data_IF_986297356870
#
_entry.id   IF_986297356870
#
_cell.length_a   1.000
_cell.length_b   1.000
_cell.length_c   1.000
_cell.angle_alpha   90.00
_cell.angle_beta   90.00
_cell.angle_gamma   90.00
#
_symmetry.space_group_name_H-M   'P 1'
#
loop_
_entity.id
_entity.type
_entity.pdbx_description
1 polymer ?
#
# COMPACT_ATOMS: atom_id res chain seq x y z
N UNK A 1 7.86 -31.99 7.51
CA UNK A 1 6.80 -32.31 6.33
C UNK A 1 5.55 -32.18 7.12
N UNK A 2 5.08 -30.76 7.59
CA UNK A 2 3.89 -30.16 8.14
C UNK A 2 3.57 -29.01 7.66
N UNK A 3 3.67 -28.55 6.26
CA UNK A 3 3.09 -27.09 5.85
C UNK A 3 2.25 -27.86 4.44
N UNK A 4 1.60 -29.22 4.65
CA UNK A 4 0.42 -29.12 3.73
C UNK A 4 -0.90 -29.11 4.30
N UNK A 5 -1.25 -28.50 5.20
CA UNK A 5 -2.73 -28.80 5.83
C UNK A 5 -3.47 -27.38 6.70
N UNK A 6 -2.92 -26.74 5.85
CA UNK A 6 -3.45 -25.48 6.13
C UNK A 6 -4.26 -25.10 5.18
N UNK A 7 -5.65 -24.69 5.39
CA UNK A 7 -6.72 -24.33 4.73
C UNK A 7 -6.48 -23.62 3.61
N UNK A 8 -6.69 -23.92 2.37
CA UNK A 8 -6.76 -22.74 1.17
C UNK A 8 -7.26 -21.21 1.07
N UNK A 9 -7.99 -21.49 1.89
CA UNK A 9 -8.73 -20.16 2.26
C UNK A 9 -7.63 -19.05 2.68
N UNK A 10 -5.93 -19.35 3.49
CA UNK A 10 -4.91 -18.31 3.54
C UNK A 10 -4.43 -17.79 2.73
N UNK A 11 -4.43 -18.76 1.54
CA UNK A 11 -3.76 -18.59 -0.11
C UNK A 11 -4.25 -17.37 -0.53
N UNK A 12 -5.54 -17.18 -0.60
CA UNK A 12 -6.17 -16.27 -1.99
C UNK A 12 -6.20 -15.11 -1.39
N UNK A 13 -6.21 -14.81 -0.05
CA UNK A 13 -6.29 -13.19 0.36
C UNK A 13 -5.16 -11.96 -0.53
N UNK A 14 -4.43 -12.25 -0.98
CA UNK A 14 -3.64 -11.37 -2.08
C UNK A 14 -3.58 -11.76 -3.12
N UNK A 15 -4.48 -11.81 -3.36
CA UNK A 15 -4.19 -12.11 -5.24
C UNK A 15 -4.79 -10.35 -5.84
N UNK A 16 -4.52 -9.77 -6.63
CA UNK A 16 -5.00 -8.58 -7.66
C UNK A 16 -6.19 -9.21 -8.07
N UNK A 17 -6.87 -10.46 -8.51
CA UNK A 17 -7.87 -10.75 -9.36
C UNK A 17 -9.16 -10.82 -7.86
N UNK A 18 -8.42 -11.52 -6.53
CA UNK A 18 -9.27 -11.05 -5.54
C UNK A 18 -9.60 -9.67 -5.09
N UNK A 19 -8.77 -8.59 -5.34
CA UNK A 19 -8.93 -7.51 -4.72
C UNK A 19 -9.10 -6.75 -5.85
N UNK A 20 -9.20 -7.05 -7.01
CA UNK A 20 -10.06 -6.22 -8.23
C UNK A 20 -11.96 -6.85 -8.36
N UNK A 21 -12.27 -8.41 -8.18
CA UNK A 21 -13.50 -9.02 -7.84
C UNK A 21 -14.36 -8.40 -6.54
N UNK A 22 -13.31 -8.03 -5.15
CA UNK A 22 -13.67 -7.31 -3.92
C UNK A 22 -14.20 -5.79 -4.94
N UNK A 23 -13.26 -5.41 -5.16
CA UNK A 23 -13.65 -4.22 -5.52
C UNK A 23 -14.79 -3.64 -6.42
N UNK A 24 -15.10 -4.62 -7.30
CA UNK A 24 -15.85 -5.02 -8.63
C UNK A 24 -17.62 -4.73 -7.23
N UNK A 25 -17.84 -5.42 -6.61
CA UNK A 25 -18.56 -6.48 -5.94
C UNK A 25 -19.13 -5.01 -4.88
N UNK A 26 -18.53 -4.51 -4.21
CA UNK A 26 -18.14 -3.29 -3.48
C UNK A 26 -18.92 -2.33 -4.14
N UNK A 27 -18.41 -2.04 -5.56
CA UNK A 27 -19.20 -1.06 -6.18
C UNK A 27 -20.18 -1.49 -6.68
N UNK A 28 -20.67 -2.31 -7.06
CA UNK A 28 -21.83 -2.73 -7.27
C UNK A 28 -22.73 -2.53 -6.70
N UNK A 29 -22.61 -2.93 -5.22
CA UNK A 29 -23.62 -2.69 -4.50
C UNK A 29 -23.61 -1.26 -3.61
N UNK A 30 -22.48 -0.52 -4.04
CA UNK A 30 -23.01 0.96 -3.83
C UNK A 30 -23.81 1.22 -4.54
N UNK A 31 -23.93 0.99 -6.01
CA UNK A 31 -24.60 1.21 -7.45
C UNK A 31 -25.63 0.76 -7.41
N UNK A 32 -26.64 -0.36 -6.81
CA UNK A 32 -27.66 -1.12 -6.83
C UNK A 32 -29.04 -0.46 -6.16
N UNK A 33 -28.69 0.34 -5.32
CA UNK A 33 -30.25 1.79 -4.70
C UNK A 33 -30.90 0.25 -4.03
N UNK A 34 -30.56 -0.72 -3.49
CA UNK A 34 -31.92 -1.38 -2.82
C UNK A 34 -32.24 -0.96 -1.23
N UNK A 35 -33.58 -1.23 -0.65
CA UNK A 35 -33.50 -0.93 0.71
C UNK A 35 -32.68 -1.66 1.46
N UNK A 36 -31.84 -2.99 1.32
CA UNK A 36 -31.10 -3.65 2.48
C UNK A 36 -29.94 -3.01 1.81
N UNK A 37 -29.12 -2.47 0.75
CA UNK A 37 -27.88 -2.08 0.66
C UNK A 37 -26.75 -2.10 1.47
N UNK A 38 -27.24 -1.43 2.51
CA UNK A 38 -26.12 -0.88 3.54
C UNK A 38 -25.68 -2.43 4.37
N UNK A 39 -27.12 -3.67 4.61
CA UNK A 39 -26.79 -4.67 5.30
C UNK A 39 -26.35 -5.51 4.68
N UNK A 40 -26.28 -5.67 2.76
CA UNK A 40 -25.80 -6.36 1.98
C UNK A 40 -24.21 -6.24 1.55
N UNK A 41 -24.21 -4.82 2.13
CA UNK A 41 -23.01 -4.20 1.68
C UNK A 41 -21.85 -4.54 2.99
N UNK A 42 -22.50 -4.58 4.05
CA UNK A 42 -21.63 -4.32 5.44
C UNK A 42 -21.35 -6.16 5.36
N UNK A 43 -22.33 -7.13 5.17
CA UNK A 43 -21.95 -8.61 4.87
C UNK A 43 -20.99 -8.73 4.04
N UNK A 44 -20.93 -7.78 2.76
CA UNK A 44 -20.03 -8.66 2.01
C UNK A 44 -18.16 -8.28 2.92
N UNK A 45 -18.49 -6.61 3.24
CA UNK A 45 -17.48 -6.40 3.82
C UNK A 45 -17.08 -7.14 4.78
N UNK A 46 -17.48 -7.95 5.57
CA UNK A 46 -17.15 -8.75 6.82
C UNK A 46 -17.05 -10.28 6.48
N UNK A 47 -16.92 -10.46 5.56
CA UNK A 47 -17.01 -12.03 5.18
C UNK A 47 -17.76 -13.13 5.93
N UNK A 48 -17.12 -13.98 6.13
CA UNK A 48 -17.40 -14.86 7.55
C UNK A 48 -16.96 -14.38 8.92
N UNK A 49 -16.70 -12.82 9.52
CA UNK A 49 -16.88 -11.80 10.77
C UNK A 49 -17.93 -12.13 10.82
N UNK A 50 -18.39 -12.41 12.41
CA UNK A 50 -19.63 -11.90 12.92
C UNK A 50 -19.68 -11.49 14.09
N UNK A 51 -20.42 -10.35 14.40
CA UNK A 51 -20.76 -9.66 15.47
C UNK A 51 -22.49 -9.34 16.59
N UNK A 52 -22.23 -9.20 17.77
CA UNK A 52 -23.65 -9.58 17.66
C UNK A 52 -23.81 -8.03 18.04
N UNK A 53 -23.46 -7.20 17.84
CA UNK A 53 -24.08 -6.19 17.22
C UNK A 53 -23.36 -5.37 16.09
N UNK A 54 -24.01 -5.20 15.16
CA UNK A 54 -23.66 -4.38 13.62
C UNK A 54 -23.79 -2.93 13.56
N UNK A 55 -24.83 -2.09 14.64
CA UNK A 55 -25.42 -1.26 14.08
C UNK A 55 -24.28 0.03 14.57
N UNK A 56 -22.98 -0.26 15.26
CA UNK A 56 -21.74 0.70 14.67
C UNK A 56 -21.65 0.85 13.65
N UNK A 57 -21.58 -0.70 12.91
CA UNK A 57 -20.61 -0.85 11.76
C UNK A 57 -21.53 0.03 10.60
N UNK A 58 -23.28 -0.75 10.56
CA UNK A 58 -24.03 0.26 9.93
C UNK A 58 -24.08 1.93 10.15
N UNK A 59 -23.43 2.42 11.31
CA UNK A 59 -23.46 3.48 11.45
C UNK A 59 -22.34 4.39 10.72
N UNK A 60 -21.07 3.82 11.04
CA UNK A 60 -19.90 3.88 10.22
C UNK A 60 -19.89 4.02 8.90
N UNK A 61 -20.39 2.98 8.56
CA UNK A 61 -21.03 3.26 6.66
C UNK A 61 -21.32 4.24 6.21
N UNK A 62 -22.70 4.61 6.99
CA UNK A 62 -23.52 5.78 6.74
C UNK A 62 -22.52 7.09 6.80
N UNK A 63 -21.47 6.90 7.40
CA UNK A 63 -21.04 8.34 8.31
C UNK A 63 -20.07 9.05 7.36
N UNK A 64 -19.22 7.48 6.81
CA UNK A 64 -18.21 7.58 5.32
C UNK A 64 -18.97 8.08 4.18
N UNK A 65 -20.01 7.18 3.86
CA UNK A 65 -21.00 7.61 2.78
C UNK A 65 -21.46 9.43 2.66
N UNK A 66 -21.95 9.63 3.62
CA UNK A 66 -21.97 10.89 3.90
C UNK A 66 -21.38 11.80 3.73
N UNK A 67 -19.57 11.42 4.28
CA UNK A 67 -18.50 12.41 4.15
C UNK A 67 -18.27 12.37 2.12
N UNK A 68 -17.96 11.16 1.90
CA UNK A 68 -17.28 11.32 0.42
C UNK A 68 -18.53 11.46 -0.56
N UNK A 69 -19.56 10.95 -0.37
CA UNK A 69 -20.75 11.42 -1.22
C UNK A 69 -20.20 10.90 -2.99
N UNK A 70 -20.71 11.38 -3.52
CA UNK A 70 -19.50 11.41 -5.20
C UNK A 70 -18.60 11.57 -5.75
N UNK A 71 -17.81 11.94 -4.43
CA UNK A 71 -16.34 12.35 -4.41
C UNK A 71 -15.11 10.49 -5.10
N UNK A 72 -14.50 11.38 -6.33
CA UNK A 72 -13.66 10.41 -6.83
C UNK A 72 -12.08 10.06 -6.73
N UNK A 73 -11.60 9.18 -6.39
CA UNK A 73 -9.90 9.41 -6.32
C UNK A 73 -9.51 9.84 -7.50
N UNK A 74 -8.11 10.25 -7.91
CA UNK A 74 -7.07 10.75 -8.78
C UNK A 74 -7.56 9.68 -10.22
N UNK A 75 -7.41 8.43 -9.92
CA UNK A 75 -7.50 7.23 -10.58
C UNK A 75 -8.66 6.78 -10.98
N UNK A 76 -9.62 7.44 -10.80
CA UNK A 76 -11.59 7.31 -10.68
C UNK A 76 -12.22 6.40 -10.11
N UNK A 77 -12.10 5.87 -9.52
CA UNK A 77 -13.06 5.34 -8.31
C UNK A 77 -13.31 5.59 -7.39
N UNK A 78 -15.15 5.73 -7.10
CA UNK A 78 -15.14 6.11 -5.84
C UNK A 78 -14.57 6.78 -4.99
N UNK A 79 -14.30 7.63 -4.12
CA UNK A 79 -13.47 7.81 -2.69
C UNK A 79 -13.65 6.43 -1.80
N UNK A 80 -14.53 6.55 -1.58
CA UNK A 80 -15.65 5.59 -0.70
C UNK A 80 -15.58 4.66 -0.72
N UNK A 81 -14.56 3.70 -1.74
CA UNK A 81 -14.40 2.31 -2.20
C UNK A 81 -13.18 2.09 -1.36
N UNK A 82 -12.02 3.20 -0.80
CA UNK A 82 -11.02 2.69 0.12
C UNK A 82 -11.13 2.51 1.23
N UNK A 83 -11.76 2.78 2.00
CA UNK A 83 -11.71 2.75 3.32
C UNK A 83 -12.71 1.58 3.68
N UNK A 84 -13.56 1.35 2.68
CA UNK A 84 -14.51 0.01 2.25
C UNK A 84 -13.78 -1.41 2.14
N UNK A 85 -12.56 -0.93 1.28
CA UNK A 85 -11.80 -2.30 1.14
C UNK A 85 -10.90 -2.23 2.22
N UNK A 86 -10.39 -1.22 2.50
CA UNK A 86 -9.36 -1.38 3.77
C UNK A 86 -10.12 -2.35 5.24
N UNK A 87 -11.40 -2.21 5.37
CA UNK A 87 -12.30 -2.83 6.22
C UNK A 87 -12.38 -4.59 5.83
N UNK A 88 -12.80 -4.82 4.66
CA UNK A 88 -13.32 -6.20 3.83
C UNK A 88 -11.18 -7.00 4.06
N UNK A 89 -10.38 -5.88 3.93
CA UNK A 89 -9.21 -6.19 3.79
C UNK A 89 -8.41 -6.89 5.33
N UNK A 90 -8.98 -6.03 6.21
CA UNK A 90 -8.42 -6.29 7.78
C UNK A 90 -9.89 -8.00 7.90
N UNK A 91 -10.91 -7.90 7.91
CA UNK A 91 -11.72 -8.31 7.90
C UNK A 91 -11.24 -10.15 7.19
N UNK A 92 -10.65 -10.32 6.20
CA UNK A 92 -10.14 -11.21 5.68
C UNK A 92 -9.04 -11.70 6.45
N UNK A 93 -8.06 -10.55 6.41
CA UNK A 93 -6.79 -10.97 7.41
C UNK A 93 -6.95 -11.78 8.69
N UNK A 94 -7.90 -11.54 9.16
CA UNK A 94 -7.93 -11.88 10.59
C UNK A 94 -8.56 -13.45 10.83
N UNK A 95 -8.63 -14.09 11.63
CA UNK A 95 -9.33 -14.80 12.37
C UNK A 95 -10.57 -14.68 12.94
N UNK A 96 -10.78 -13.37 13.62
CA UNK A 96 -11.88 -12.88 14.42
C UNK A 96 -11.40 -11.22 14.76
N UNK A 97 -11.59 -10.58 13.57
CA UNK A 97 -11.81 -9.01 13.71
C UNK A 97 -12.92 -8.61 14.94
N UNK A 98 -12.08 -7.62 15.52
CA UNK A 98 -12.93 -6.86 16.82
C UNK A 98 -13.78 -5.53 15.54
N UNK A 99 -14.65 -5.66 17.13
CA UNK A 99 -15.43 -4.49 16.68
C UNK A 99 -14.39 -3.33 16.23
N UNK A 100 -13.66 -2.77 16.78
CA UNK A 100 -13.18 -1.69 16.73
C UNK A 100 -11.59 -2.13 16.00
N UNK A 101 -11.48 -3.06 15.10
CA UNK A 101 -10.53 -3.09 13.83
C UNK A 101 -11.24 -2.51 12.44
N UNK A 102 -12.46 -3.12 12.39
CA UNK A 102 -13.36 -3.16 11.28
C UNK A 102 -13.89 -1.40 11.31
N UNK A 103 -14.30 -0.43 12.75
CA UNK A 103 -14.39 0.35 12.85
C UNK A 103 -13.32 1.58 12.16
N UNK A 104 -12.58 1.13 13.02
CA UNK A 104 -11.37 2.03 12.74
C UNK A 104 -10.79 1.72 11.05
N UNK A 105 -10.80 0.94 10.50
CA UNK A 105 -10.70 0.51 8.84
C UNK A 105 -11.57 1.03 8.24
N UNK A 106 -13.11 1.36 8.71
CA UNK A 106 -13.84 2.07 7.76
C UNK A 106 -13.65 3.82 7.89
N UNK A 107 -13.01 3.98 9.34
CA UNK A 107 -13.00 5.54 9.48
C UNK A 107 -11.67 5.90 9.24
N UNK A 108 -10.44 5.24 9.04
CA UNK A 108 -8.86 5.90 9.40
C UNK A 108 -8.75 7.50 8.53
N UNK A 109 -9.30 7.26 7.51
CA UNK A 109 -9.14 8.53 6.93
C UNK A 109 -10.32 9.74 7.16
N UNK A 110 -10.92 9.66 8.39
CA UNK A 110 -11.99 10.53 8.11
C UNK A 110 -10.93 12.01 8.61
N UNK A 111 -10.03 12.21 9.81
CA UNK A 111 -9.19 12.97 9.65
C UNK A 111 -8.91 13.90 8.49
N UNK A 112 -8.02 13.18 7.14
CA UNK A 112 -7.23 13.55 6.50
C UNK A 112 -8.13 14.03 5.00
N UNK A 113 -9.22 12.91 4.89
CA UNK A 113 -10.10 13.54 3.72
C UNK A 113 -11.45 13.97 4.11
N UNK A 114 -11.99 13.31 5.32
CA UNK A 114 -13.42 14.36 5.37
C UNK A 114 -13.19 15.43 6.47
N UNK A 115 -12.42 16.37 6.43
CA UNK A 115 -12.79 17.61 7.34
C UNK A 115 -13.55 18.33 6.66
N UNK A 116 -14.69 19.06 7.70
CA UNK A 116 -16.35 19.51 7.49
C UNK A 116 -15.68 20.56 6.24
N UNK A 117 -15.00 21.28 6.40
CA UNK A 117 -14.69 22.21 4.79
C UNK A 117 -14.89 21.29 3.33
N UNK A 118 -14.24 19.76 3.47
CA UNK A 118 -14.47 19.15 2.13
C UNK A 118 -16.21 18.86 1.71
N UNK A 119 -16.75 18.29 2.45
CA UNK A 119 -17.52 17.90 2.74
C UNK A 119 -19.18 18.94 2.15
N UNK A 120 -19.94 18.41 1.32
CA UNK A 120 -20.86 19.39 0.90
C UNK A 120 -21.55 20.24 1.65
N UNK A 121 -22.23 21.31 1.75
CA UNK A 121 -23.10 21.72 2.44
C UNK A 121 -24.46 21.20 3.06
N UNK A 122 -24.74 20.67 2.23
CA UNK A 122 -26.61 20.06 2.36
C UNK A 122 -25.83 18.83 2.97
N UNK A 123 -24.55 18.13 3.30
CA UNK A 123 -24.76 16.89 3.98
C UNK A 123 -23.69 17.04 5.19
N UNK A 124 -23.17 18.38 5.90
CA UNK A 124 -22.04 18.79 6.65
C UNK A 124 -22.96 17.81 8.45
N UNK A 125 -24.26 18.83 7.99
CA UNK A 125 -25.16 18.31 8.95
C UNK A 125 -25.43 16.94 9.37
N UNK A 126 -25.94 16.42 8.24
CA UNK A 126 -26.15 14.64 8.43
C UNK A 126 -24.73 13.87 8.97
N UNK A 127 -23.49 14.57 7.96
CA UNK A 127 -22.23 13.61 8.55
C UNK A 127 -22.23 13.63 10.05
N UNK A 128 -22.03 15.30 10.39
CA UNK A 128 -21.55 15.31 11.99
C UNK A 128 -22.89 14.61 13.16
N UNK A 129 -24.35 14.60 12.92
CA UNK A 129 -25.15 13.76 13.39
C UNK A 129 -24.76 12.60 13.58
N UNK A 130 -24.27 11.78 12.05
CA UNK A 130 -23.89 10.18 12.05
C UNK A 130 -23.03 9.98 12.85
N UNK A 131 -21.97 10.29 12.89
CA UNK A 131 -21.00 10.14 13.69
C UNK A 131 -21.31 10.62 15.00
N UNK A 132 -21.86 11.62 15.37
CA UNK A 132 -22.39 11.55 17.05
C UNK A 132 -22.89 10.17 17.46
N UNK A 133 -24.08 10.23 16.51
CA UNK A 133 -24.75 8.74 17.06
C UNK A 133 -23.81 7.71 17.09
N UNK A 134 -23.08 7.69 16.18
CA UNK A 134 -21.96 6.12 16.45
C UNK A 134 -21.44 6.77 17.90
N UNK A 135 -20.52 7.73 18.08
CA UNK A 135 -20.09 7.21 19.01
C UNK A 135 -20.78 7.15 20.40
N UNK A 136 -22.04 8.32 20.55
CA UNK A 136 -23.08 7.88 21.61
C UNK A 136 -23.12 6.80 21.82
N UNK A 137 -23.95 5.94 20.60
CA UNK A 137 -23.91 4.17 20.67
C UNK A 137 -22.92 3.20 21.70
N UNK A 138 -21.40 3.73 20.79
CA UNK A 138 -20.47 3.18 21.82
C UNK A 138 -20.34 3.10 23.07
N UNK A 139 -20.96 4.17 23.87
CA UNK A 139 -20.74 4.83 24.47
C UNK A 139 -19.82 5.73 25.32
N UNK A 140 -19.47 6.50 26.37
CA UNK A 140 -18.28 7.28 26.65
C UNK A 140 -16.91 6.61 26.19
N UNK A 141 -16.55 5.66 26.88
CA UNK A 141 -15.25 5.92 26.99
C UNK A 141 -14.82 4.80 25.56
N UNK A 142 -15.40 4.27 24.89
CA UNK A 142 -15.63 3.39 23.67
C UNK A 142 -15.41 4.60 22.53
N UNK A 143 -16.45 5.44 22.66
CA UNK A 143 -16.27 6.74 21.19
C UNK A 143 -14.78 7.35 21.95
N UNK A 144 -14.91 7.88 22.87
CA UNK A 144 -13.93 8.64 22.82
C UNK A 144 -12.63 7.69 22.19
N UNK A 145 -12.15 6.62 22.85
CA UNK A 145 -11.27 5.56 21.90
C UNK A 145 -10.74 5.63 20.61
N UNK A 146 -12.04 5.37 20.05
CA UNK A 146 -12.39 5.41 18.53
C UNK A 146 -11.96 6.96 17.99
N UNK A 147 -12.67 7.61 18.35
CA UNK A 147 -11.81 9.11 18.69
C UNK A 147 -10.45 9.40 18.63
N UNK A 148 -10.03 8.68 19.76
CA UNK A 148 -8.57 8.92 19.34
C UNK A 148 -7.91 8.16 18.72
N UNK A 149 -7.98 6.92 18.43
CA UNK A 149 -7.42 6.23 17.70
C UNK A 149 -7.43 6.78 16.24
N UNK A 150 -8.55 7.16 15.73
CA UNK A 150 -8.78 7.97 14.38
C UNK A 150 -7.86 8.92 14.21
N UNK A 151 -7.76 9.78 14.98
CA UNK A 151 -6.77 11.04 14.99
C UNK A 151 -5.28 10.29 15.61
N UNK A 152 -5.30 9.30 16.29
CA UNK A 152 -3.12 8.53 15.83
C UNK A 152 -3.30 7.97 14.70
N UNK A 153 -4.22 8.29 13.80
CA UNK A 153 -3.68 7.54 11.84
C UNK A 153 -3.94 8.43 11.41
N UNK A 154 -4.71 9.97 11.75
CA UNK A 154 -4.66 10.94 10.62
C UNK A 154 -3.23 11.67 10.99
N UNK A 155 -2.55 12.09 9.24
CA UNK A 155 -1.19 12.41 9.25
C UNK A 155 -0.80 13.45 9.88
N UNK A 156 -0.24 14.09 11.25
CA UNK A 156 -0.08 15.48 11.62
C UNK A 156 0.98 16.20 10.75
N UNK A 157 1.00 16.86 9.86
CA UNK A 157 1.99 17.48 8.77
C UNK A 157 3.63 18.29 9.52
N UNK A 158 2.87 18.37 10.80
CA UNK A 158 4.16 19.14 11.59
C UNK A 158 5.50 17.92 11.94
N UNK A 159 4.73 16.87 12.08
CA UNK A 159 5.80 15.32 12.23
C UNK A 159 6.31 15.25 11.19
N UNK A 160 6.07 15.45 10.37
CA UNK A 160 6.10 15.02 8.78
C UNK A 160 5.78 12.89 8.70
N UNK A 161 6.01 12.92 7.55
CA UNK A 161 5.36 11.43 7.52
C UNK A 161 6.80 9.90 8.45
N UNK A 162 7.88 10.54 8.60
CA UNK A 162 8.51 9.46 9.19
C UNK A 162 8.25 9.56 10.92
N UNK A 163 7.84 10.82 11.59
CA UNK A 163 7.89 10.68 12.90
C UNK A 163 6.37 10.60 12.72
N UNK A 164 5.46 10.51 12.02
CA UNK A 164 4.22 10.03 12.00
C UNK A 164 4.03 8.42 12.05
N UNK A 165 4.34 7.80 11.37
CA UNK A 165 5.18 6.52 11.42
C UNK A 165 5.57 6.00 12.57
N UNK A 166 6.77 6.34 13.00
CA UNK A 166 7.26 6.39 14.62
C UNK A 166 5.90 6.15 15.27
N UNK A 167 4.97 7.55 15.95
CA UNK A 167 4.46 7.68 16.71
C UNK A 167 3.31 6.74 16.51
N UNK A 168 3.03 6.22 15.40
CA UNK A 168 1.81 5.14 14.83
C UNK A 168 2.43 3.82 15.75
N UNK A 169 3.76 3.18 15.28
CA UNK A 169 4.37 2.30 16.13
C UNK A 169 4.24 2.18 17.32
N UNK A 170 4.87 3.67 17.80
CA UNK A 170 5.00 3.40 19.43
C UNK A 170 3.15 3.15 19.97
N UNK A 171 2.21 4.11 19.30
CA UNK A 171 0.99 3.65 20.14
C UNK A 171 0.43 2.22 19.55
N UNK A 172 0.94 1.72 18.20
CA UNK A 172 0.25 0.37 18.55
C UNK A 172 0.80 -0.54 19.27
N UNK A 173 1.75 -0.46 20.17
CA UNK A 173 2.42 -1.26 21.34
C UNK A 173 1.07 -1.39 22.27
N UNK A 174 0.07 -1.17 22.23
CA UNK A 174 -1.16 -0.64 23.80
C UNK A 174 -2.11 -0.76 22.24
N UNK A 175 -2.29 -0.67 21.48
CA UNK A 175 -3.40 -0.16 20.20
C UNK A 175 -3.14 -1.05 18.98
N UNK A 176 -3.33 -2.46 19.12
CA UNK A 176 -2.22 -3.29 17.56
C UNK A 176 -3.30 -2.83 16.38
N UNK A 177 -4.31 -2.65 16.76
CA UNK A 177 -5.57 -2.42 14.97
C UNK A 177 -5.00 -1.37 14.66
N UNK A 178 -4.27 0.10 14.96
CA UNK A 178 -3.46 0.39 14.58
C UNK A 178 -3.02 0.49 13.54
N UNK A 179 -1.58 -0.53 13.32
CA UNK A 179 -0.65 -1.64 12.49
C UNK A 179 -1.90 -2.11 11.25
N UNK A 180 -2.39 -2.57 12.38
CA UNK A 180 -4.16 -4.10 11.03
C UNK A 180 -4.52 -2.40 10.03
N UNK A 181 -5.24 -1.67 10.34
CA UNK A 181 -5.46 -0.50 9.65
C UNK A 181 -4.23 -0.13 9.02
N UNK A 182 -3.33 -0.04 9.52
CA UNK A 182 -2.24 1.15 8.79
C UNK A 182 -1.84 0.15 7.29
N UNK A 183 -1.40 -1.16 7.69
CA UNK A 183 -1.02 -2.12 6.82
C UNK A 183 -2.22 -2.31 5.54
N UNK A 184 -3.09 -2.28 6.44
CA UNK A 184 -4.71 -2.73 5.17
C UNK A 184 -4.87 -1.98 4.34
N UNK A 185 -4.66 -0.38 4.88
CA UNK A 185 -4.53 1.07 4.03
C UNK A 185 -3.18 0.92 2.91
N UNK A 186 -2.11 0.46 3.71
CA UNK A 186 -1.19 0.50 2.73
C UNK A 186 -1.15 -1.07 1.22
N UNK A 187 -1.53 -1.57 2.14
CA UNK A 187 -2.06 -2.63 0.94
C UNK A 187 -3.25 -2.30 -0.15
N UNK A 188 -4.31 -2.46 0.43
CA UNK A 188 -5.23 -1.18 -0.45
C UNK A 188 -4.66 -0.43 -1.48
N UNK A 189 -3.81 0.53 -1.21
CA UNK A 189 -2.88 1.96 -2.02
C UNK A 189 -2.36 1.13 -3.37
N UNK A 190 -1.22 -0.19 -2.50
CA UNK A 190 -1.01 -0.61 -3.81
C UNK A 190 -1.11 -1.27 -4.71
N UNK A 191 -2.62 -2.03 -4.24
CA UNK A 191 -3.36 -3.20 -4.70
C UNK A 191 -4.23 -2.15 -5.77
N UNK A 192 -4.66 -0.79 -5.48
CA UNK A 192 -5.78 -0.31 -6.31
C UNK A 192 -4.74 0.77 -7.50
N UNK A 193 -3.75 0.05 -7.47
CA UNK A 193 -2.82 0.67 -8.58
C UNK A 193 -3.32 -0.78 -10.42
N UNK A 194 -3.26 -1.48 -9.44
CA UNK A 194 -3.41 -3.08 -10.46
C UNK A 194 -4.94 -2.52 -11.12
N UNK A 195 -5.97 -2.06 -10.35
CA UNK A 195 -7.31 -2.25 -10.71
C UNK A 195 -7.18 -1.72 -12.55
N UNK A 196 -7.94 -2.45 -14.03
CA UNK A 196 -7.74 -1.55 -14.77
C UNK A 196 -6.49 -1.77 -15.70
N UNK A 197 -5.43 -2.88 -15.15
CA UNK A 197 -4.39 -3.08 -15.57
C UNK A 197 -4.76 -4.65 -16.89
N UNK A 198 -5.05 -5.02 -17.35
CA UNK A 198 -5.17 -6.39 -17.96
C UNK A 198 -4.30 -6.87 -18.14
N UNK A 199 -3.46 -8.14 -17.86
CA UNK A 199 -2.74 -9.24 -18.38
C UNK A 199 -1.79 -9.10 -17.52
N UNK A 200 -1.24 -8.67 -16.91
CA UNK A 200 -0.27 -8.64 -15.93
C UNK A 200 -0.05 -9.46 -14.94
N UNK A 201 -0.85 -10.54 -14.39
CA UNK A 201 -1.11 -11.53 -13.80
C UNK A 201 -0.83 -12.92 -14.35
N UNK A 202 -1.16 -12.62 -15.57
CA UNK A 202 -0.75 -14.16 -16.18
C UNK A 202 0.76 -13.86 -16.68
N UNK A 203 1.55 -13.04 -16.56
CA UNK A 203 2.92 -13.00 -17.18
C UNK A 203 3.74 -13.70 -15.96
N UNK A 204 4.56 -14.80 -16.63
CA UNK A 204 5.42 -15.09 -15.62
C UNK A 204 7.54 -14.64 -15.74
N UNK A 205 6.96 -13.35 -14.65
CA UNK A 205 8.11 -11.74 -14.47
C UNK A 205 9.12 -12.59 -14.52
N UNK A 206 9.83 -13.84 -14.32
CA UNK A 206 11.09 -14.43 -14.09
C UNK A 206 11.17 -14.91 -15.41
N UNK A 207 10.39 -15.63 -16.31
CA UNK A 207 10.99 -16.24 -17.63
C UNK A 207 11.06 -14.92 -18.07
N UNK A 208 9.98 -13.66 -18.43
CA UNK A 208 10.09 -12.79 -19.40
C UNK A 208 11.20 -11.79 -19.09
N UNK A 209 11.65 -11.68 -17.75
CA UNK A 209 13.23 -11.30 -17.71
C UNK A 209 14.44 -12.40 -18.25
N UNK A 210 14.03 -13.60 -18.04
CA UNK A 210 15.15 -14.31 -18.41
C UNK A 210 15.26 -13.71 -19.92
N UNK A 211 14.30 -14.34 -20.60
CA UNK A 211 14.12 -14.25 -22.12
C UNK A 211 14.68 -12.94 -22.48
N UNK A 212 14.08 -11.75 -22.23
CA UNK A 212 14.50 -10.21 -22.47
C UNK A 212 16.08 -10.34 -22.07
N UNK A 213 16.66 -10.75 -21.34
CA UNK A 213 17.97 -10.74 -21.00
C UNK A 213 18.86 -11.55 -21.13
N UNK A 214 18.51 -12.96 -21.49
CA UNK A 214 19.22 -13.96 -21.93
C UNK A 214 19.21 -14.62 -23.27
N UNK A 215 18.10 -14.15 -24.05
CA UNK A 215 17.84 -14.87 -25.19
C UNK A 215 18.02 -13.91 -26.27
N UNK A 216 18.45 -12.91 -26.39
CA UNK A 216 18.11 -12.04 -27.73
C UNK A 216 18.35 -12.58 -28.73
N UNK A 217 18.37 -13.30 -28.96
CA UNK A 217 18.24 -13.86 -30.63
C UNK A 217 16.91 -14.53 -30.78
N UNK A 218 15.88 -14.68 -29.74
CA UNK A 218 14.68 -15.57 -29.86
C UNK A 218 13.59 -14.46 -30.75
N UNK A 219 13.66 -14.94 -31.77
CA UNK A 219 12.84 -14.45 -32.88
C UNK A 219 11.53 -14.88 -32.84
N UNK A 220 10.52 -14.08 -31.78
CA UNK A 220 9.25 -14.68 -31.81
C UNK A 220 8.76 -14.58 -30.47
N UNK A 221 8.92 -13.52 -29.43
CA UNK A 221 8.42 -12.96 -28.69
C UNK A 221 7.98 -11.24 -29.05
N UNK A 222 7.02 -11.91 -30.01
CA UNK A 222 6.26 -10.14 -29.96
C UNK A 222 5.29 -10.66 -28.52
N UNK A 223 6.31 -9.72 -27.90
CA UNK A 223 5.55 -8.68 -26.61
C UNK A 223 5.27 -7.69 -26.85
N UNK A 224 3.34 -7.81 -27.28
CA UNK A 224 2.89 -7.67 -27.63
C UNK A 224 2.95 -6.32 -26.70
N UNK A 225 3.28 -4.92 -27.78
CA UNK A 225 3.13 -3.85 -26.78
C UNK A 225 1.52 -3.09 -26.53
N UNK A 226 1.19 -3.92 -25.63
CA UNK A 226 -0.58 -3.09 -24.97
C UNK A 226 0.00 -2.88 -23.43
N UNK A 227 1.01 -2.26 -22.80
CA UNK A 227 1.58 -1.48 -21.91
C UNK A 227 2.78 -0.73 -22.16
N UNK A 228 2.33 0.57 -21.74
CA UNK A 228 2.85 1.83 -22.02
C UNK A 228 3.49 2.24 -20.19
N UNK A 229 4.68 2.50 -20.20
CA UNK A 229 4.76 3.29 -18.79
C UNK A 229 4.20 4.34 -18.74
N UNK A 230 3.48 4.68 -17.09
CA UNK A 230 2.98 5.94 -17.34
C UNK A 230 3.26 6.99 -17.32
N UNK A 231 3.28 7.87 -17.66
CA UNK A 231 3.77 9.60 -17.37
C UNK A 231 4.86 9.66 -16.28
N UNK A 232 5.44 10.56 -16.04
CA UNK A 232 6.50 10.89 -15.40
C UNK A 232 5.48 11.52 -13.72
N UNK A 233 4.86 12.51 -14.18
CA UNK A 233 4.09 12.40 -13.12
C UNK A 233 2.86 11.81 -12.76
N UNK A 234 2.31 10.24 -13.16
CA UNK A 234 1.72 9.53 -12.45
C UNK A 234 2.98 8.46 -12.02
N UNK A 235 3.80 8.13 -13.04
CA UNK A 235 4.81 7.47 -11.68
C UNK A 235 5.44 7.82 -11.01
N UNK A 236 5.48 9.16 -10.98
CA UNK A 236 6.31 9.72 -9.57
C UNK A 236 5.05 9.36 -8.24
N UNK A 237 4.04 9.10 -8.38
CA UNK A 237 2.95 8.46 -7.82
C UNK A 237 3.17 6.77 -7.16
N UNK A 238 3.56 6.02 -7.86
CA UNK A 238 3.69 4.68 -7.82
C UNK A 238 5.02 4.57 -7.31
N UNK A 239 6.22 5.31 -7.79
CA UNK A 239 7.39 5.31 -6.70
C UNK A 239 7.09 5.67 -5.46
N UNK A 240 6.27 7.25 -5.29
CA UNK A 240 5.80 7.62 -4.03
C UNK A 240 5.48 6.35 -2.76
N UNK A 241 4.10 5.42 -3.19
CA UNK A 241 3.99 4.05 -2.83
C UNK A 241 4.80 2.98 -1.99
N UNK A 242 5.67 3.12 -3.43
CA UNK A 242 6.57 1.86 -3.10
C UNK A 242 7.61 1.89 -1.98
N UNK A 243 8.62 3.24 -2.26
CA UNK A 243 8.97 3.98 -1.25
C UNK A 243 8.83 3.66 0.41
N UNK A 244 7.17 4.78 0.41
CA UNK A 244 6.87 4.77 1.65
C UNK A 244 5.84 2.88 2.05
N UNK A 245 6.12 2.20 1.39
CA UNK A 245 6.16 0.47 1.83
C UNK A 245 7.38 0.18 2.54
N UNK A 246 8.53 0.59 1.56
CA UNK A 246 10.09 -0.07 1.88
C UNK A 246 9.97 0.51 3.15
N UNK A 247 10.19 2.03 3.48
CA UNK A 247 10.10 2.74 4.92
C UNK A 247 9.56 2.44 6.04
N UNK A 248 8.28 1.95 5.66
CA UNK A 248 7.47 1.43 6.73
C UNK A 248 7.84 0.42 7.25
N UNK A 249 7.75 -0.69 6.42
CA UNK A 249 8.02 -2.44 6.60
C UNK A 249 9.65 -2.17 7.56
N UNK A 250 10.38 -1.59 7.19
CA UNK A 250 11.84 -1.35 7.36
C UNK A 250 11.45 -1.22 9.04
N UNK A 251 10.85 -0.33 9.41
CA UNK A 251 10.86 0.74 10.71
C UNK A 251 9.90 -0.46 11.71
N UNK A 252 8.60 -1.29 10.90
CA UNK A 252 8.19 -2.48 11.51
C UNK A 252 9.34 -3.22 12.10
N UNK A 253 10.12 -3.80 10.97
CA UNK A 253 11.21 -4.85 11.32
C UNK A 253 12.20 -4.08 12.23
N UNK A 254 12.40 -2.95 12.49
CA UNK A 254 13.54 -2.16 13.26
C UNK A 254 12.96 -2.00 14.75
N UNK A 255 11.58 -2.18 15.06
CA UNK A 255 11.14 -1.80 16.42
C UNK A 255 10.21 -2.65 17.15
N UNK A 256 10.09 -3.25 16.48
CA UNK A 256 8.76 -4.70 16.66
C UNK A 256 9.57 -6.19 16.30
N UNK A 257 10.73 -6.69 16.08
CA UNK A 257 11.08 -7.93 15.85
C UNK A 257 10.77 -8.76 16.30
N UNK A 258 10.53 -8.87 17.79
CA UNK A 258 9.90 -9.73 18.91
C UNK A 258 8.49 -9.85 18.89
N UNK A 259 7.95 -8.85 18.14
CA UNK A 259 6.45 -9.25 18.87
C UNK A 259 5.28 -8.61 18.19
N UNK A 260 5.38 -8.90 17.08
CA UNK A 260 4.14 -8.51 15.61
C UNK A 260 3.40 -9.54 15.81
N UNK A 261 2.00 -9.84 16.38
CA UNK A 261 0.60 -10.40 16.04
C UNK A 261 0.68 -11.10 14.69
N UNK A 262 0.36 -12.43 14.51
CA UNK A 262 0.27 -13.17 13.62
C UNK A 262 -0.27 -12.34 12.04
N UNK A 263 -1.40 -11.31 12.68
CA UNK A 263 -2.05 -10.63 11.96
C UNK A 263 -1.15 -9.30 11.26
N UNK A 264 -0.66 -8.80 11.87
CA UNK A 264 0.54 -7.43 11.35
C UNK A 264 1.37 -8.40 10.47
N UNK A 265 1.94 -9.63 11.04
CA UNK A 265 3.32 -10.52 10.10
C UNK A 265 2.34 -10.51 8.74
N UNK A 266 1.14 -11.24 8.51
CA UNK A 266 0.71 -11.29 7.21
C UNK A 266 0.06 -10.33 6.47
N UNK A 267 -0.29 -9.31 7.00
CA UNK A 267 -0.46 -7.80 6.60
C UNK A 267 0.95 -7.26 5.90
N UNK A 268 1.94 -7.46 6.64
CA UNK A 268 3.34 -6.98 6.57
C UNK A 268 3.98 -7.54 5.19
N UNK A 269 3.40 -8.98 4.78
CA UNK A 269 4.11 -10.21 4.01
C UNK A 269 2.72 -9.83 3.06
N UNK A 270 1.56 -9.51 2.68
CA UNK A 270 0.74 -8.88 2.07
C UNK A 270 1.27 -6.93 1.33
N UNK A 271 1.77 -6.66 1.85
CA UNK A 271 2.66 -5.40 1.57
C UNK A 271 3.54 -5.23 0.87
N UNK A 272 4.40 -6.34 1.32
CA UNK A 272 5.70 -6.81 0.63
C UNK A 272 5.47 -7.12 -0.30
N UNK A 273 4.94 -8.75 -1.02
CA UNK A 273 4.46 -8.98 -1.78
C UNK A 273 3.48 -8.12 -2.62
N UNK A 274 2.07 -7.72 -2.54
CA UNK A 274 2.15 -6.15 -3.53
C UNK A 274 3.02 -5.24 -3.82
N UNK A 275 4.10 -4.66 -3.70
CA UNK A 275 4.90 -4.14 -3.70
C UNK A 275 6.08 -4.45 -4.35
N UNK A 276 6.23 -5.72 -4.32
CA UNK A 276 7.14 -6.60 -5.48
C UNK A 276 6.48 -6.63 -6.74
N UNK A 277 5.43 -6.86 -6.73
CA UNK A 277 4.52 -7.08 -8.03
C UNK A 277 4.07 -5.74 -8.38
N UNK A 278 4.07 -4.29 -8.07
CA UNK A 278 3.67 -3.36 -8.29
C UNK A 278 5.34 -2.98 -9.24
N UNK A 279 6.58 -3.05 -8.40
CA UNK A 279 7.74 -3.11 -9.25
C UNK A 279 8.17 -4.22 -9.79
N UNK A 280 7.65 -5.02 -10.25
CA UNK A 280 8.09 -6.07 -11.30
C UNK A 280 7.43 -5.46 -12.76
N UNK A 281 5.80 -5.06 -12.52
CA UNK A 281 5.47 -4.31 -13.24
C UNK A 281 5.96 -3.30 -14.18
N UNK A 282 6.30 -2.19 -13.25
CA UNK A 282 6.82 -1.25 -13.70
C UNK A 282 8.33 -1.53 -14.36
N UNK A 283 9.16 -2.91 -13.75
CA UNK A 283 10.42 -3.50 -14.54
C UNK A 283 10.01 -3.65 -15.99
N UNK A 284 9.25 -4.76 -16.29
CA UNK A 284 8.67 -5.23 -17.27
C UNK A 284 8.29 -4.55 -18.67
N UNK A 285 7.48 -3.32 -18.23
CA UNK A 285 7.32 -1.96 -19.22
C UNK A 285 8.63 -1.30 -19.29
N UNK A 286 9.27 -1.07 -18.68
CA UNK A 286 10.43 -0.27 -18.42
C UNK A 286 11.47 -0.85 -19.39
N UNK A 287 11.75 -2.35 -18.91
CA UNK A 287 13.21 -2.98 -19.71
C UNK A 287 12.42 -3.69 -21.25
N UNK A 288 11.53 -3.73 -21.45
CA UNK A 288 10.45 -3.65 -22.55
C UNK A 288 11.26 -2.19 -23.61
N UNK A 289 10.82 -1.01 -22.90
CA UNK A 289 11.37 -0.03 -23.26
C UNK A 289 12.68 0.20 -23.78
N UNK A 290 13.43 0.02 -22.69
CA UNK A 290 14.81 0.03 -22.94
C UNK A 290 15.63 -0.73 -23.34
N UNK A 291 15.61 -2.08 -23.96
CA UNK A 291 15.80 -2.70 -24.61
C UNK A 291 15.93 -2.23 -26.60
N UNK A 292 14.63 -1.71 -26.64
CA UNK A 292 14.50 -1.76 -27.54
C UNK A 292 15.01 0.24 -28.46
N UNK A 293 15.83 0.59 -27.25
CA UNK A 293 16.40 1.88 -27.64
C UNK A 293 18.21 1.75 -27.20
N UNK A 294 18.29 1.07 -26.13
CA UNK A 294 20.05 0.83 -25.83
C UNK A 294 20.30 -0.68 -25.88
N UNK A 295 19.66 -1.39 -26.26
CA UNK A 295 19.95 -2.86 -26.52
C UNK A 295 20.12 -3.78 -25.23
N UNK A 296 19.94 -5.05 -25.61
CA UNK A 296 19.51 -6.38 -24.62
C UNK A 296 20.63 -6.15 -23.74
N UNK A 297 22.21 -6.08 -23.80
CA UNK A 297 23.37 -6.34 -23.25
C UNK A 297 24.04 -5.17 -22.21
N UNK A 298 23.40 -3.73 -22.81
CA UNK A 298 23.51 -2.50 -21.84
C UNK A 298 21.93 -3.05 -20.73
N UNK A 299 21.41 -3.42 -20.91
CA UNK A 299 20.04 -3.55 -19.75
C UNK A 299 20.54 -4.60 -19.41
N UNK A 300 20.93 -5.51 -19.65
CA UNK A 300 21.96 -7.37 -18.81
C UNK A 300 22.77 -6.50 -17.88
N UNK A 301 23.81 -5.89 -18.00
CA UNK A 301 25.20 -5.47 -17.22
C UNK A 301 24.47 -4.50 -15.84
N UNK A 302 23.31 -3.75 -16.38
CA UNK A 302 22.77 -2.87 -15.35
C UNK A 302 22.24 -3.60 -14.21
N UNK A 303 20.69 -4.51 -15.20
CA UNK A 303 20.04 -5.18 -14.00
C UNK A 303 21.05 -6.19 -13.26
N UNK A 304 21.84 -7.08 -13.68
CA UNK A 304 22.64 -8.00 -12.81
C UNK A 304 23.70 -6.92 -12.25
N UNK A 305 24.52 -6.11 -12.39
CA UNK A 305 25.26 -5.15 -11.56
C UNK A 305 24.48 -4.79 -10.01
N UNK A 306 22.94 -4.34 -10.16
CA UNK A 306 22.38 -3.61 -9.39
C UNK A 306 21.90 -4.96 -8.60
N UNK A 307 21.67 -6.18 -8.93
CA UNK A 307 21.41 -7.37 -8.37
C UNK A 307 22.33 -7.78 -7.47
N UNK A 308 23.64 -7.70 -8.16
CA UNK A 308 24.73 -7.57 -7.07
C UNK A 308 24.97 -6.92 -6.07
N UNK A 309 24.92 -5.66 -6.50
CA UNK A 309 24.98 -4.69 -5.36
C UNK A 309 24.18 -4.70 -4.14
N UNK A 310 22.57 -5.10 -4.85
CA UNK A 310 21.58 -4.77 -3.65
C UNK A 310 21.82 -6.17 -2.69
N UNK A 311 22.05 -7.56 -3.68
CA UNK A 311 22.02 -8.56 -2.56
C UNK A 311 23.46 -8.65 -1.83
N UNK A 312 24.29 -7.81 -1.61
CA UNK A 312 25.54 -7.26 -0.90
C UNK A 312 25.33 -6.40 -0.05
N UNK A 313 23.98 -5.95 -0.18
CA UNK A 313 23.73 -5.22 1.03
C UNK A 313 23.87 -3.64 0.67
N UNK A 314 24.48 -3.36 -0.41
CA UNK A 314 25.04 -1.85 -0.85
C UNK A 314 24.29 -1.24 -0.93
N UNK A 315 22.88 -1.61 -1.65
CA UNK A 315 21.40 -0.34 -2.04
C UNK A 315 20.95 -0.24 -0.64
N UNK A 316 20.84 -0.94 0.01
CA UNK A 316 20.53 -0.38 1.54
C UNK A 316 21.23 -0.07 2.02
N UNK A 317 22.63 0.52 1.54
CA UNK A 317 23.63 1.56 2.42
C UNK A 317 22.97 2.61 2.19
N UNK A 318 21.91 3.47 2.64
CA UNK A 318 22.00 4.72 2.94
C UNK A 318 22.70 5.59 3.64
N UNK A 319 23.69 5.44 2.24
CA UNK A 319 24.70 6.90 2.09
C UNK A 319 24.19 8.26 1.72
N UNK A 320 25.15 8.98 2.49
CA UNK A 320 24.49 10.42 2.22
C UNK A 320 25.65 10.73 0.88
N UNK A 321 25.13 10.43 -0.41
CA UNK A 321 25.85 10.49 -1.29
C UNK A 321 25.73 12.13 -1.99
N UNK A 322 26.54 12.58 -2.50
CA UNK A 322 26.34 13.86 -3.05
C UNK A 322 26.06 13.85 -4.26
N UNK A 323 25.44 13.10 -4.73
CA UNK A 323 25.62 12.78 -5.87
C UNK A 323 23.81 11.77 -5.88
N UNK A 324 23.43 12.74 -6.57
CA UNK A 324 21.30 12.85 -6.45
C UNK A 324 21.12 11.15 -7.42
N UNK A 325 21.91 10.97 -8.17
CA UNK A 325 22.05 9.83 -9.41
C UNK A 325 22.29 8.34 -8.18
N UNK A 326 23.13 8.72 -7.15
CA UNK A 326 23.79 7.28 -6.51
C UNK A 326 22.37 6.21 -5.67
N UNK A 327 22.47 4.87 -5.88
CA UNK A 327 21.41 4.59 -5.54
C UNK A 327 21.78 4.46 -4.04
N UNK A 328 22.70 4.43 -3.05
CA UNK A 328 22.83 4.66 -1.83
C UNK A 328 22.19 5.80 -1.32
N UNK A 329 22.23 7.11 -2.38
CA UNK A 329 20.86 8.04 -1.59
C UNK A 329 19.99 7.81 -1.98
N UNK A 330 19.03 7.03 -2.51
CA UNK A 330 17.98 6.63 -3.13
C UNK A 330 16.99 6.81 -2.57
N UNK A 331 16.48 6.33 -1.33
CA UNK A 331 15.51 6.68 -0.58
C UNK A 331 15.50 7.88 0.48
N UNK A 332 16.57 8.03 1.17
CA UNK A 332 17.26 9.60 1.59
C UNK A 332 16.54 10.67 0.95
N UNK A 333 17.43 10.91 -0.14
CA UNK A 333 17.43 11.95 -1.30
C UNK A 333 15.74 12.52 -1.70
N UNK A 334 14.99 11.18 -1.88
CA UNK A 334 13.88 11.04 -2.36
C UNK A 334 12.99 11.44 -0.99
N UNK A 335 13.09 10.65 0.31
CA UNK A 335 11.78 10.62 1.15
C UNK A 335 12.09 11.64 2.39
N UNK A 336 13.39 12.38 2.54
CA UNK A 336 13.58 13.26 3.47
C UNK A 336 13.16 14.79 3.31
N UNK A 337 12.81 15.17 2.24
CA UNK A 337 12.37 15.93 1.20
C UNK A 337 10.88 16.12 1.86
N UNK A 338 10.61 17.21 3.23
CA UNK A 338 9.52 17.15 3.55
C UNK A 338 8.45 18.19 3.43
N UNK A 339 8.62 18.74 1.97
CA UNK A 339 8.00 19.55 1.09
C UNK A 339 7.67 18.50 -0.20
N UNK A 340 6.28 18.33 0.00
CA UNK A 340 5.49 17.40 -1.20
C UNK A 340 5.66 17.47 -2.44
N UNK A 341 5.36 19.12 -2.78
CA UNK A 341 5.93 19.51 -4.26
C UNK A 341 7.11 19.57 -4.57
N UNK A 342 8.34 19.50 -3.99
CA UNK A 342 9.85 19.07 -4.42
C UNK A 342 10.37 17.47 -4.64
N UNK A 343 9.03 17.05 -3.28
CA UNK A 343 9.60 15.34 -3.42
C UNK A 343 8.71 15.16 -4.98
N UNK A 344 7.65 15.23 -5.56
CA UNK A 344 6.76 14.74 -6.26
C UNK A 344 7.70 15.42 -7.45
N UNK A 345 8.48 16.31 -7.68
CA UNK A 345 9.40 16.70 -8.72
C UNK A 345 10.41 15.73 -9.03
N UNK A 346 11.45 15.42 -8.01
CA UNK A 346 12.10 14.56 -7.40
C UNK A 346 11.59 13.00 -8.37
N UNK A 347 10.84 12.55 -7.73
CA UNK A 347 10.49 11.34 -8.42
C UNK A 347 10.02 11.79 -9.48
N UNK A 348 9.37 12.58 -9.96
CA UNK A 348 9.12 12.65 -11.52
C UNK A 348 10.50 12.69 -12.49
N UNK A 349 11.04 13.14 -11.82
CA UNK A 349 12.22 13.32 -12.89
C UNK A 349 13.17 11.95 -12.36
N UNK A 350 13.16 11.22 -11.71
CA UNK A 350 13.86 9.62 -11.65
C UNK A 350 13.10 9.01 -12.24
N UNK A 351 11.83 8.93 -12.38
CA UNK A 351 10.66 8.46 -13.05
C UNK A 351 11.29 8.46 -14.80
N UNK A 352 11.67 9.55 -14.95
CA UNK A 352 11.86 10.22 -16.30
C UNK A 352 13.17 9.54 -17.18
N UNK A 353 13.76 9.13 -16.08
CA UNK A 353 15.47 9.05 -15.94
C UNK A 353 15.49 7.14 -16.41
N UNK A 354 14.97 6.59 -17.25
CA UNK A 354 15.26 4.89 -17.78
C UNK A 354 16.29 3.95 -16.71
N UNK A 355 17.65 4.58 -16.98
CA UNK A 355 18.60 3.92 -16.20
C UNK A 355 18.31 3.42 -14.81
N UNK A 356 18.50 5.29 -14.53
CA UNK A 356 17.77 5.53 -12.95
C UNK A 356 17.30 4.78 -12.53
N UNK A 357 15.85 5.07 -12.94
CA UNK A 357 14.32 4.03 -12.56
C UNK A 357 14.53 2.60 -12.56
N UNK A 358 15.05 1.74 -13.85
CA UNK A 358 15.73 0.32 -14.10
C UNK A 358 16.88 0.25 -12.49
N UNK A 359 17.50 1.01 -12.51
CA UNK A 359 18.39 0.71 -10.51
C UNK A 359 17.51 0.81 -9.72
N UNK A 360 16.67 1.91 -9.65
CA UNK A 360 15.75 1.81 -8.78
C UNK A 360 14.72 0.69 -8.25
N UNK A 361 14.38 0.35 -9.25
CA UNK A 361 13.13 -0.74 -9.37
C UNK A 361 13.79 -2.06 -9.42
N UNK A 362 14.91 -2.36 -9.41
CA UNK A 362 15.91 -3.36 -9.42
C UNK A 362 15.98 -3.61 -7.91
N UNK A 363 16.56 -2.73 -7.33
CA UNK A 363 16.52 -2.50 -5.98
C UNK A 363 15.49 -2.57 -4.85
N UNK A 364 14.00 -2.01 -5.21
CA UNK A 364 12.90 -2.15 -4.60
C UNK A 364 12.65 -3.74 -4.67
N UNK A 365 12.74 -4.36 -5.56
CA UNK A 365 12.43 -5.66 -5.75
C UNK A 365 12.88 -6.82 -4.96
N UNK A 366 14.58 -6.46 -4.85
CA UNK A 366 15.79 -6.87 -4.02
C UNK A 366 15.35 -6.40 -2.94
N UNK A 367 15.10 -5.32 -2.55
CA UNK A 367 14.60 -4.73 -1.05
C UNK A 367 13.29 -5.49 -0.76
N UNK A 368 12.31 -5.69 -0.97
CA UNK A 368 10.78 -6.22 -0.66
C UNK A 368 11.04 -7.98 -0.68
N UNK A 369 12.16 -8.48 -1.61
CA UNK A 369 12.60 -9.48 -1.36
C UNK A 369 12.95 -10.44 -0.37
N UNK A 370 13.64 -9.65 0.49
CA UNK A 370 14.37 -9.79 1.97
C UNK A 370 13.76 -9.21 2.74
N UNK A 371 12.41 -9.03 3.08
CA UNK A 371 11.72 -8.49 3.80
C UNK A 371 11.02 -10.24 3.66
N UNK A 372 10.68 -10.79 2.57
CA UNK A 372 10.15 -11.75 2.78
C UNK A 372 10.95 -12.87 3.30
N UNK A 373 11.96 -13.19 2.96
CA UNK A 373 13.25 -14.17 3.39
C UNK A 373 13.73 -14.00 4.21
N UNK A 374 14.28 -12.70 4.97
CA UNK A 374 15.12 -12.81 5.99
C UNK A 374 14.26 -11.83 7.12
N UNK A 375 13.73 -12.67 8.20
CA UNK A 375 12.83 -12.07 9.38
C UNK A 375 13.69 -10.81 10.06
N UNK A 376 14.50 -10.94 10.07
CA UNK A 376 15.81 -10.10 10.49
C UNK A 376 16.36 -8.83 9.34
N UNK A 377 15.77 -8.81 8.31
CA UNK A 377 15.96 -7.35 7.68
C UNK A 377 15.51 -6.59 8.08
N UNK A 378 16.23 -5.67 7.65
CA UNK A 378 15.66 -3.87 8.11
C UNK A 378 16.65 -3.12 6.76
N UNK A 379 16.12 -2.13 6.13
CA UNK A 379 17.53 -0.61 5.63
C UNK A 379 17.83 -0.73 6.64
N UNK A 380 19.72 -0.52 6.39
CA UNK A 380 20.44 0.28 7.16
C UNK A 380 20.14 1.71 6.82
N UNK A 381 20.37 2.21 8.08
CA UNK A 381 19.92 3.70 8.17
C UNK A 381 18.69 4.23 8.25
N UNK A 382 17.69 3.38 8.16
CA UNK A 382 16.28 3.64 9.07
C UNK A 382 16.36 3.61 9.98
N UNK A 383 16.06 4.20 11.32
CA UNK A 383 15.98 4.27 12.52
C UNK A 383 14.80 4.70 13.27
N UNK A 384 15.16 4.63 14.64
CA UNK A 384 14.21 5.40 15.13
C UNK A 384 14.59 7.05 15.45
N UNK A 385 15.24 7.61 15.33
CA UNK A 385 15.79 8.66 15.39
C UNK A 385 16.36 9.43 13.64
N UNK A 386 15.33 8.48 12.79
CA UNK A 386 15.21 9.51 11.44
C UNK A 386 16.02 7.96 9.92
N UNK A 387 16.27 8.53 9.04
CA UNK A 387 16.84 8.14 7.94
C UNK A 387 18.49 9.01 8.36
N UNK A 388 19.45 8.04 8.29
CA UNK A 388 21.01 8.60 8.45
C UNK A 388 21.55 7.84 7.76
N UNK A 389 22.58 8.44 7.13
CA UNK A 389 24.03 7.84 6.27
C UNK A 389 24.81 7.03 7.57
N UNK A 390 24.86 5.74 6.90
CA UNK A 390 25.66 5.09 7.33
C UNK A 390 26.67 5.24 6.86
#
# INVERSE_FOLDING_TARGET
>A
MALLDQPDHERELITVEHFTNLSAEINYNLSAKRPDEDEALLALLLGPARFSDIQPLLLAMKTIRLGYGDTRRKIGPLAVLHPLRTAALVSRTMINPGLFDMLLAMLHDKGEDLPLEVIADDKRAAFKESYQILLDHLGGAKGERLDHMIRVLTQEYELGYFGYLLQLIDRSKETPELLHVKLADRLDNTLDNHIGRPGVLHYNFFRSVFDLLFVPVYKGVNIRRYHFLPSPEEGSLLLSQLFKNAVFLSLLRHESIDKLDATTERLFDAVAIASIREAQWIALELFTEYQSREGVDKLRSLVMDTMKYSIAGGATDIRTGKDEQSVDGLILNNFVVTEQKIRRSRMSKLFANHEFLTTTIVTLIATFASFLNDPEFAIRGIDRDGIKPV
#
